data_IF_098747633073
#
_entry.id   IF_098747633073
#
_cell.length_a   1.000
_cell.length_b   1.000
_cell.length_c   1.000
_cell.angle_alpha   90.00
_cell.angle_beta   90.00
_cell.angle_gamma   90.00
#
_symmetry.space_group_name_H-M   'P 1'
#
loop_
_entity.id
_entity.type
_entity.pdbx_description
1 polymer ?
#
# COMPACT_ATOMS: atom_id res chain seq x y z
N UNK A 1 -11.95 -16.78 -9.38
CA UNK A 1 -11.61 -16.93 -8.81
C UNK A 1 -11.78 -15.13 -7.22
N UNK A 2 -12.51 -16.04 -6.46
CA UNK A 2 -13.12 -14.34 -5.97
C UNK A 2 -11.49 -13.05 -5.79
N UNK A 3 -11.53 -11.89 -6.31
CA UNK A 3 -10.45 -10.92 -6.15
C UNK A 3 -11.01 -10.43 -4.12
N UNK A 4 -9.80 -10.73 -3.61
CA UNK A 4 -9.20 -10.48 -2.30
C UNK A 4 -8.97 -8.58 -1.93
N UNK A 5 -9.10 -8.46 -1.12
CA UNK A 5 -8.19 -7.35 -0.58
C UNK A 5 -6.91 -7.46 -0.58
N UNK A 6 -6.56 -8.36 -0.09
CA UNK A 6 -4.47 -8.77 -0.62
C UNK A 6 -4.27 -8.66 -2.13
N UNK A 7 -5.34 -9.56 -3.03
CA UNK A 7 -5.18 -8.96 -4.54
C UNK A 7 -4.88 -7.56 -4.42
N UNK A 8 -6.21 -6.41 -3.90
CA UNK A 8 -5.44 -5.26 -4.59
C UNK A 8 -4.34 -4.47 -3.88
N UNK A 9 -3.71 -5.32 -2.46
CA UNK A 9 -2.91 -4.56 -2.05
C UNK A 9 -1.35 -5.53 -2.53
N UNK A 10 -1.54 -6.28 -3.26
CA UNK A 10 -0.38 -7.18 -4.36
C UNK A 10 -0.23 -6.30 -5.71
N UNK A 11 -1.27 -5.90 -6.38
CA UNK A 11 -1.21 -5.16 -7.59
C UNK A 11 -1.18 -3.67 -7.17
N UNK A 12 -1.35 -3.14 -5.80
CA UNK A 12 -0.59 -1.85 -5.86
C UNK A 12 1.20 -1.57 -5.42
N UNK A 13 1.03 -2.50 -4.78
CA UNK A 13 2.80 -3.06 -4.22
C UNK A 13 3.27 -3.12 -5.91
N UNK A 14 3.06 -3.80 -6.38
CA UNK A 14 3.34 -4.23 -7.61
C UNK A 14 3.94 -3.26 -8.42
N UNK A 15 2.98 -2.23 -8.83
CA UNK A 15 3.00 -0.82 -9.28
C UNK A 15 3.62 0.20 -9.00
N UNK A 16 3.84 -0.08 -7.67
CA UNK A 16 4.56 1.03 -6.64
C UNK A 16 6.26 0.64 -6.78
N UNK A 17 6.14 -0.69 -7.06
CA UNK A 17 7.50 -1.33 -7.25
C UNK A 17 8.39 -1.41 -5.78
N UNK A 18 7.45 -1.62 -4.56
CA UNK A 18 7.78 -2.27 -3.35
C UNK A 18 7.79 -3.45 -3.45
N UNK A 19 7.00 -4.67 -4.20
CA UNK A 19 7.15 -5.72 -3.90
C UNK A 19 8.54 -6.56 -3.47
N UNK A 20 8.46 -7.10 -2.20
CA UNK A 20 9.56 -8.08 -1.91
C UNK A 20 9.45 -9.47 -2.95
N UNK A 21 10.68 -9.98 -2.92
CA UNK A 21 10.65 -11.00 -3.63
C UNK A 21 9.62 -12.21 -3.58
N UNK A 22 9.34 -12.65 -2.43
CA UNK A 22 8.51 -13.68 -1.61
C UNK A 22 7.00 -13.07 -2.32
N UNK A 23 6.85 -11.68 -2.16
CA UNK A 23 5.30 -11.43 -3.24
C UNK A 23 5.46 -11.08 -4.34
N UNK A 24 6.55 -10.92 -4.65
CA UNK A 24 6.72 -11.29 -6.31
C UNK A 24 6.43 -12.30 -7.17
N UNK A 25 7.26 -13.79 -6.27
CA UNK A 25 6.53 -14.89 -6.20
C UNK A 25 4.90 -15.13 -6.68
N UNK A 26 3.85 -14.58 -5.22
CA UNK A 26 3.20 -15.19 -4.96
C UNK A 26 2.23 -14.35 -6.73
N UNK A 27 2.55 -12.71 -6.81
CA UNK A 27 2.33 -12.44 -7.87
C UNK A 27 2.35 -13.12 -8.95
N UNK A 28 3.34 -13.41 -9.78
CA UNK A 28 3.37 -14.01 -10.49
C UNK A 28 2.58 -15.46 -10.60
N UNK A 29 2.48 -16.46 -9.70
CA UNK A 29 1.68 -17.15 -9.58
C UNK A 29 -0.26 -16.88 -9.84
N UNK A 30 -0.52 -15.76 -8.97
CA UNK A 30 -1.91 -15.12 -9.15
C UNK A 30 -2.17 -14.39 -10.98
N UNK A 31 -0.79 -13.56 -11.20
CA UNK A 31 -1.28 -13.54 -12.50
C UNK A 31 -1.72 -14.23 -13.85
N UNK A 32 -1.47 -15.98 -13.82
CA UNK A 32 -2.18 -16.87 -14.53
C UNK A 32 -3.89 -17.03 -14.17
N UNK A 33 -4.25 -16.39 -13.14
CA UNK A 33 -5.51 -16.17 -13.17
C UNK A 33 -6.08 -15.02 -13.97
N UNK A 34 -7.16 -15.15 -14.76
CA UNK A 34 -7.32 -13.98 -15.52
C UNK A 34 -8.24 -12.81 -15.01
N UNK A 35 -9.25 -12.94 -14.11
CA UNK A 35 -9.79 -12.03 -13.00
C UNK A 35 -8.74 -11.03 -12.32
N UNK A 36 -7.59 -11.78 -11.49
CA UNK A 36 -6.55 -10.83 -11.05
C UNK A 36 -5.81 -9.86 -12.10
N UNK A 37 -5.12 -10.84 -13.52
CA UNK A 37 -4.68 -9.77 -14.76
C UNK A 37 -5.72 -8.85 -14.80
N UNK A 38 -7.15 -9.07 -14.85
CA UNK A 38 -8.27 -7.78 -15.39
C UNK A 38 -8.14 -6.81 -14.42
N UNK A 39 -8.03 -7.32 -12.96
CA UNK A 39 -7.43 -5.84 -11.94
C UNK A 39 -6.34 -5.23 -12.32
N UNK A 40 -5.29 -6.14 -12.64
CA UNK A 40 -4.02 -5.38 -12.44
C UNK A 40 -4.27 -4.53 -13.89
N UNK A 41 -5.07 -4.68 -15.40
CA UNK A 41 -5.12 -3.62 -16.45
C UNK A 41 -6.11 -2.50 -15.94
N UNK A 42 -7.19 -3.12 -14.99
CA UNK A 42 -7.55 -1.60 -14.37
C UNK A 42 -7.31 -0.75 -13.88
N UNK A 43 -5.73 -1.05 -13.19
CA UNK A 43 -5.36 -0.40 -11.88
C UNK A 43 -4.26 0.34 -12.51
N UNK A 44 -4.00 0.12 -13.76
CA UNK A 44 -2.95 0.24 -14.57
C UNK A 44 -3.99 1.80 -15.13
N UNK A 45 -4.82 1.51 -16.07
CA UNK A 45 -5.73 2.40 -16.70
C UNK A 45 -6.30 3.89 -15.88
N UNK A 46 -6.86 3.39 -14.37
CA UNK A 46 -7.24 4.20 -13.43
C UNK A 46 -5.71 5.03 -13.56
N UNK A 47 -4.53 4.31 -12.73
CA UNK A 47 -3.40 5.40 -12.27
C UNK A 47 -2.99 6.33 -13.57
N UNK A 48 -3.16 5.32 -15.13
CA UNK A 48 -3.18 6.67 -16.29
C UNK A 48 -4.05 7.34 -16.26
N UNK A 49 -5.42 7.30 -16.23
CA UNK A 49 -5.99 8.06 -16.54
C UNK A 49 -5.99 9.16 -15.00
N UNK A 50 -5.73 8.99 -14.54
CA UNK A 50 -5.23 9.65 -13.11
C UNK A 50 -4.66 11.04 -13.31
N UNK A 51 -3.29 10.18 -13.84
CA UNK A 51 -1.93 10.99 -14.35
C UNK A 51 -2.36 12.03 -15.67
N UNK A 52 -3.55 11.71 -16.61
CA UNK A 52 -3.70 12.31 -17.67
C UNK A 52 -5.34 12.87 -17.55
N UNK A 53 -6.08 13.06 -17.01
CA UNK A 53 -7.05 13.41 -16.93
C UNK A 53 -8.02 13.38 -18.42
N UNK A 54 -7.45 13.39 -19.75
CA UNK A 54 -8.18 13.60 -20.95
C UNK A 54 -9.02 12.10 -21.39
N UNK A 55 -9.50 11.91 -20.86
CA UNK A 55 -10.93 11.53 -22.19
C UNK A 55 -12.18 10.38 -21.64
N UNK A 56 -11.71 10.00 -20.53
CA UNK A 56 -12.86 8.95 -19.68
C UNK A 56 -14.60 10.18 -19.37
N UNK A 57 -15.17 9.16 -19.52
CA UNK A 57 -16.07 10.27 -19.20
C UNK A 57 -16.74 10.61 -17.34
N UNK A 58 -16.89 11.09 -17.04
CA UNK A 58 -16.52 12.01 -15.94
C UNK A 58 -17.29 11.69 -14.57
N UNK A 59 -18.34 10.50 -15.02
CA UNK A 59 -19.33 9.54 -13.97
C UNK A 59 -18.49 8.31 -13.29
N UNK A 60 -18.14 7.34 -14.73
CA UNK A 60 -17.88 6.37 -13.98
C UNK A 60 -16.01 6.04 -14.02
N UNK A 61 -15.52 7.26 -14.06
CA UNK A 61 -14.13 7.86 -13.75
C UNK A 61 -14.37 8.23 -12.10
N UNK A 62 -15.38 8.65 -11.86
CA UNK A 62 -15.24 9.56 -10.75
C UNK A 62 -15.87 8.34 -9.30
N UNK A 63 -16.93 7.51 -9.95
CA UNK A 63 -16.88 6.59 -9.22
C UNK A 63 -16.02 5.76 -8.59
N UNK A 64 -15.28 5.30 -9.52
CA UNK A 64 -13.56 4.50 -9.71
C UNK A 64 -13.07 4.92 -9.12
N UNK A 65 -12.58 6.86 -8.89
CA UNK A 65 -12.04 7.70 -8.51
C UNK A 65 -12.11 7.44 -7.03
N UNK A 66 -13.31 7.74 -6.62
CA UNK A 66 -13.77 7.85 -4.70
C UNK A 66 -13.69 6.40 -4.20
N UNK A 67 -14.04 5.31 -5.20
CA UNK A 67 -13.95 3.99 -4.31
C UNK A 67 -12.37 3.53 -4.52
N UNK A 68 -11.13 4.26 -5.61
CA UNK A 68 -9.60 3.77 -5.55
C UNK A 68 -9.27 4.49 -3.98
N UNK A 69 -9.67 6.20 -4.21
CA UNK A 69 -9.60 6.75 -3.13
C UNK A 69 -9.81 6.91 -1.64
N UNK A 70 -10.91 6.02 -1.22
CA UNK A 70 -11.56 5.89 -0.10
C UNK A 70 -10.24 4.78 0.13
N UNK A 71 -10.40 3.12 -0.55
CA UNK A 71 -10.00 2.24 -0.78
C UNK A 71 -8.30 2.48 0.43
N UNK A 72 -7.94 3.41 -0.90
CA UNK A 72 -6.03 4.08 -0.35
C UNK A 72 -5.85 5.02 0.71
N UNK A 73 -6.76 5.81 1.36
CA UNK A 73 -7.53 6.34 2.41
C UNK A 73 -7.18 5.66 3.81
N UNK A 74 -8.02 4.26 3.52
CA UNK A 74 -7.92 3.41 4.75
C UNK A 74 -6.70 2.57 4.70
N UNK A 75 -6.30 2.83 3.77
CA UNK A 75 -4.74 1.54 3.76
C UNK A 75 -3.90 2.67 4.54
N UNK A 76 -3.62 4.38 4.23
CA UNK A 76 -3.03 4.71 4.68
C UNK A 76 -2.93 4.92 6.19
N UNK A 77 -4.01 5.21 6.49
CA UNK A 77 -4.56 5.18 7.75
C UNK A 77 -4.11 4.18 8.81
N UNK A 78 -4.46 2.59 8.55
CA UNK A 78 -3.66 1.61 9.50
C UNK A 78 -2.53 1.65 9.18
N UNK A 79 -1.77 1.81 7.91
CA UNK A 79 -0.01 1.72 7.87
C UNK A 79 0.37 3.10 8.95
N UNK A 80 -0.34 4.64 9.11
CA UNK A 80 -0.50 5.50 10.17
C UNK A 80 -0.10 5.01 11.72
N UNK A 81 -1.27 3.96 11.66
CA UNK A 81 -1.41 3.62 13.12
C UNK A 81 -0.58 2.34 13.49
N UNK A 82 -0.15 1.57 12.41
CA UNK A 82 0.89 0.20 12.77
C UNK A 82 2.06 1.10 13.10
N UNK A 83 2.50 2.21 12.39
CA UNK A 83 3.94 2.91 12.28
C UNK A 83 4.14 3.08 13.91
N UNK A 84 3.36 4.18 14.28
CA UNK A 84 2.79 5.16 15.19
C UNK A 84 3.30 4.20 16.54
N UNK A 85 2.36 3.16 16.84
CA UNK A 85 2.77 2.80 18.18
C UNK A 85 3.76 2.05 18.70
N UNK A 86 5.09 1.49 17.57
CA UNK A 86 6.41 0.26 17.42
C UNK A 86 7.36 1.78 17.61
N UNK A 87 7.27 2.81 16.90
CA UNK A 87 8.30 3.91 16.77
C UNK A 87 8.61 4.35 18.40
N UNK A 88 7.30 4.11 18.98
CA UNK A 88 7.51 5.10 20.03
C UNK A 88 8.16 4.46 21.22
N UNK A 89 8.05 3.12 21.41
CA UNK A 89 8.99 1.82 22.13
C UNK A 89 10.24 2.67 21.72
N UNK A 90 10.78 2.31 20.34
CA UNK A 90 12.27 2.38 20.41
C UNK A 90 12.67 3.57 20.96
N UNK A 91 11.90 5.16 20.66
CA UNK A 91 12.43 6.12 21.13
C UNK A 91 12.63 5.90 22.43
N UNK A 92 11.45 6.08 23.42
CA UNK A 92 11.97 5.55 24.82
C UNK A 92 13.06 4.33 25.31
N UNK A 93 13.00 3.26 24.34
CA UNK A 93 14.23 2.71 24.99
C UNK A 93 15.26 3.54 24.46
N UNK A 94 15.89 3.84 23.52
CA UNK A 94 17.10 5.05 23.42
C UNK A 94 17.21 6.09 24.34
N UNK A 95 16.18 6.79 24.69
CA UNK A 95 15.96 7.86 25.67
C UNK A 95 16.53 7.37 27.00
N UNK A 96 16.29 6.00 27.70
CA UNK A 96 16.21 4.99 28.56
C UNK A 96 17.90 4.85 29.12
N UNK A 97 18.15 4.45 27.54
CA UNK A 97 19.77 3.67 27.23
C UNK A 97 20.62 4.78 27.69
N UNK A 98 20.82 5.83 26.52
CA UNK A 98 21.15 7.59 26.65
C UNK A 98 21.71 7.63 28.40
N UNK A 99 20.19 7.96 29.12
CA UNK A 99 20.28 8.46 30.53
C UNK A 99 21.33 7.67 31.58
N UNK A 100 21.11 6.52 31.37
CA UNK A 100 21.67 5.45 32.17
C UNK A 100 23.41 5.45 31.69
N UNK A 101 23.54 5.45 30.37
CA UNK A 101 25.13 5.81 30.21
C UNK A 101 25.67 6.96 30.54
N UNK A 102 25.06 8.18 30.42
CA UNK A 102 25.24 9.44 31.48
C UNK A 102 25.79 9.22 32.68
N UNK A 103 24.48 8.67 33.64
CA UNK A 103 24.99 7.77 35.03
C UNK A 103 25.56 7.29 35.33
N UNK A 104 26.09 6.38 34.31
CA UNK A 104 27.65 5.94 34.56
C UNK A 104 28.98 6.15 34.69
N UNK A 105 28.93 7.81 33.56
CA UNK A 105 30.04 8.40 32.97
C UNK A 105 30.06 9.49 34.45
N UNK A 106 29.81 9.51 35.06
CA UNK A 106 29.69 10.41 36.42
C UNK A 106 30.12 9.98 37.66
#
# INVERSE_FOLDING_TARGET
>A
MEITDKDFELVDNYLDGTLSDEELALFRIRMQDDEFSGLLRFQQALRKELAQPSLLGRNDLKQAEEFYLEYRSQRRRSIAEAFSSKLWFVVVAVMCFTSLLIALLL
#
